data_IF_135786826256
#
_entry.id   IF_135786826256
#
_cell.length_a   1.000
_cell.length_b   1.000
_cell.length_c   1.000
_cell.angle_alpha   90.00
_cell.angle_beta   90.00
_cell.angle_gamma   90.00
#
_symmetry.space_group_name_H-M   'P 1'
#
loop_
_entity.id
_entity.type
_entity.pdbx_description
1 polymer ?
#
# COMPACT_ATOMS: atom_id res chain seq x y z
N UNK A 1 9.71 4.21 31.45
CA UNK A 1 8.91 3.93 30.45
C UNK A 1 9.54 4.44 29.12
N UNK A 2 9.36 4.22 27.63
CA UNK A 2 10.21 3.84 26.63
C UNK A 2 11.14 5.82 26.71
N UNK A 3 10.50 6.68 27.10
CA UNK A 3 11.32 8.12 27.52
C UNK A 3 12.52 8.26 28.16
N UNK A 4 12.61 6.88 29.35
CA UNK A 4 13.82 6.44 29.96
C UNK A 4 14.89 6.57 29.35
N UNK A 5 14.66 5.95 27.86
CA UNK A 5 16.02 5.88 27.12
C UNK A 5 16.15 7.43 26.72
N UNK A 6 15.26 8.37 26.18
CA UNK A 6 15.94 9.85 26.03
C UNK A 6 16.67 10.74 27.36
N UNK A 7 16.12 10.29 28.57
CA UNK A 7 16.88 10.82 29.70
C UNK A 7 17.70 10.06 29.92
N UNK A 8 18.49 8.97 29.41
CA UNK A 8 19.89 8.20 29.41
C UNK A 8 20.97 8.76 28.62
N UNK A 9 20.43 8.82 27.16
CA UNK A 9 21.10 9.93 26.23
C UNK A 9 21.36 10.74 27.02
N UNK A 10 20.80 11.81 27.21
CA UNK A 10 21.41 13.27 27.88
C UNK A 10 22.26 13.09 29.07
N UNK A 11 22.05 12.27 30.00
CA UNK A 11 22.63 11.72 30.81
C UNK A 11 24.29 11.19 30.78
N UNK A 12 24.26 10.34 29.72
CA UNK A 12 25.50 9.59 29.24
C UNK A 12 26.50 10.52 28.31
N UNK A 13 25.84 11.60 27.87
CA UNK A 13 26.19 12.65 26.99
C UNK A 13 27.15 13.75 27.91
N UNK A 14 26.11 13.78 28.85
CA UNK A 14 26.73 15.12 29.78
C UNK A 14 27.87 14.57 30.68
N UNK A 15 27.77 12.86 31.30
CA UNK A 15 28.70 12.56 31.85
C UNK A 15 30.12 12.38 31.02
N UNK A 16 29.88 11.89 29.87
CA UNK A 16 31.25 11.78 28.81
C UNK A 16 31.61 13.20 28.81
N UNK A 17 31.34 14.49 28.70
CA UNK A 17 31.31 15.72 28.31
C UNK A 17 32.34 15.88 30.09
N UNK A 18 32.57 15.13 31.10
CA UNK A 18 33.04 15.58 32.30
C UNK A 18 32.11 16.54 33.19
N UNK A 19 31.27 16.23 32.84
CA UNK A 19 30.50 16.89 34.18
C UNK A 19 30.21 16.50 35.27
N UNK A 20 30.45 16.71 36.66
CA UNK A 20 30.21 16.83 37.82
C UNK A 20 28.71 15.86 38.15
N UNK A 21 29.03 14.77 38.96
CA UNK A 21 28.15 14.02 39.37
C UNK A 21 26.18 14.02 39.37
N UNK A 22 26.46 15.56 40.63
CA UNK A 22 25.60 16.72 40.71
C UNK A 22 24.84 17.13 39.47
N UNK A 23 25.87 17.47 38.52
CA UNK A 23 25.17 18.48 37.15
C UNK A 23 24.80 17.40 36.19
N UNK A 24 25.19 15.95 35.83
CA UNK A 24 24.73 15.28 35.16
C UNK A 24 23.53 14.61 35.97
N UNK A 25 22.98 14.44 37.19
CA UNK A 25 21.54 14.44 38.14
C UNK A 25 21.07 15.32 37.69
N UNK A 26 21.25 16.65 37.69
CA UNK A 26 20.39 18.01 37.50
C UNK A 26 19.85 17.99 35.66
N UNK A 27 20.30 17.43 35.16
CA UNK A 27 20.65 17.85 33.48
C UNK A 27 19.58 16.44 33.22
N UNK A 28 19.66 14.99 34.15
CA UNK A 28 18.70 14.35 33.60
C UNK A 28 17.68 14.06 34.38
N UNK A 29 17.19 14.97 35.83
CA UNK A 29 16.36 15.10 36.14
C UNK A 29 15.43 16.01 34.96
N UNK A 30 16.04 17.13 34.89
CA UNK A 30 15.65 18.01 33.57
C UNK A 30 15.03 17.67 32.61
N UNK A 31 15.79 16.79 32.15
CA UNK A 31 15.37 15.96 30.60
C UNK A 31 13.88 14.89 31.01
N UNK A 32 14.07 14.55 32.52
CA UNK A 32 12.82 13.21 33.33
C UNK A 32 11.88 14.22 33.35
N UNK A 33 12.07 15.52 33.47
CA UNK A 33 10.73 16.29 33.76
C UNK A 33 10.26 17.01 32.29
N UNK A 34 11.00 17.21 31.37
CA UNK A 34 10.47 17.51 29.91
C UNK A 34 10.08 16.58 29.06
N UNK A 35 10.08 14.87 29.54
CA UNK A 35 9.68 14.11 28.56
C UNK A 35 8.66 13.52 29.13
N UNK A 36 7.60 12.82 28.10
CA UNK A 36 6.25 12.60 28.55
C UNK A 36 5.90 11.28 27.36
N UNK A 37 5.44 9.93 27.61
CA UNK A 37 5.55 8.75 26.88
C UNK A 37 3.96 8.17 27.12
N UNK A 38 3.40 7.41 26.04
CA UNK A 38 2.04 7.28 25.94
C UNK A 38 2.22 5.96 25.67
N UNK A 39 1.46 4.96 25.15
CA UNK A 39 1.63 4.02 24.58
C UNK A 39 0.19 2.57 24.70
N UNK A 40 0.59 2.07 23.88
CA UNK A 40 -0.88 1.34 23.53
C UNK A 40 -0.56 -0.39 23.12
N UNK A 41 -1.09 -1.17 23.77
CA UNK A 41 -0.97 -2.70 23.51
C UNK A 41 -1.80 -3.20 22.70
N UNK A 42 -1.43 -4.30 21.54
CA UNK A 42 -2.63 -4.89 20.82
C UNK A 42 -2.29 -6.35 20.78
N UNK A 43 -1.65 -6.72 22.54
CA UNK A 43 -1.69 -7.94 23.35
C UNK A 43 -0.58 -8.16 24.20
N UNK A 44 -0.29 -9.08 25.43
CA UNK A 44 0.32 -8.92 26.38
C UNK A 44 1.78 -9.77 25.97
N UNK A 45 2.47 -9.50 26.82
CA UNK A 45 3.98 -10.53 26.78
C UNK A 45 3.95 -11.70 27.29
N UNK A 46 4.71 -12.78 26.87
CA UNK A 46 5.15 -13.90 27.60
C UNK A 46 6.20 -14.15 27.89
N UNK A 47 6.07 -14.85 29.46
CA UNK A 47 7.20 -15.14 30.02
C UNK A 47 8.33 -16.31 29.53
N UNK A 48 9.63 -16.00 29.65
CA UNK A 48 10.15 -17.29 29.23
C UNK A 48 9.70 -18.37 29.75
N UNK A 49 9.22 -19.51 29.25
CA UNK A 49 8.65 -21.19 30.34
C UNK A 49 7.17 -21.05 30.47
N UNK A 50 6.45 -19.40 29.93
CA UNK A 50 4.67 -19.70 30.51
C UNK A 50 4.15 -20.06 28.84
N UNK A 51 3.49 -20.95 29.32
CA UNK A 51 2.06 -21.03 28.60
C UNK A 51 1.22 -20.15 27.21
N UNK A 52 1.11 -19.47 28.23
CA UNK A 52 0.40 -18.30 28.06
C UNK A 52 1.04 -17.01 28.32
N UNK A 53 0.79 -15.55 27.79
CA UNK A 53 0.52 -14.23 27.85
C UNK A 53 0.06 -14.00 29.28
N UNK A 54 0.65 -12.91 29.79
CA UNK A 54 0.92 -12.12 31.38
C UNK A 54 -0.47 -11.35 31.22
N UNK A 55 -1.32 -11.23 29.99
CA UNK A 55 -2.53 -10.68 29.90
C UNK A 55 -2.81 -10.76 28.27
N UNK A 56 -4.31 -10.59 27.99
CA UNK A 56 -4.78 -10.52 26.59
C UNK A 56 -5.48 -9.28 26.20
N UNK A 57 -5.47 -8.89 25.07
CA UNK A 57 -6.24 -7.89 24.27
C UNK A 57 -6.93 -8.74 23.54
N UNK A 58 -8.54 -8.49 23.12
CA UNK A 58 -9.69 -8.81 22.42
C UNK A 58 -8.79 -8.41 20.95
N UNK A 59 -9.32 -9.27 19.65
CA UNK A 59 -8.93 -9.10 18.74
C UNK A 59 -9.06 -7.81 18.33
N UNK A 60 -10.13 -7.03 18.28
CA UNK A 60 -10.74 -5.58 18.08
C UNK A 60 -10.41 -4.84 18.66
N UNK A 61 -9.91 -5.67 19.63
CA UNK A 61 -9.21 -3.89 21.01
C UNK A 61 -7.73 -3.45 21.28
N UNK A 62 -7.56 -2.75 21.74
CA UNK A 62 -6.62 -2.26 21.89
C UNK A 62 -6.50 -1.24 23.14
N UNK A 63 -5.26 -1.67 24.27
CA UNK A 63 -5.10 -1.03 25.47
C UNK A 63 -4.14 -0.40 25.42
N UNK A 64 -4.98 1.29 26.23
CA UNK A 64 -3.97 2.24 26.10
C UNK A 64 -3.65 2.75 27.59
N UNK A 65 -2.14 3.05 27.59
CA UNK A 65 -2.01 3.44 28.78
C UNK A 65 -1.04 2.49 29.75
N UNK A 66 -0.89 0.95 29.00
CA UNK A 66 -0.47 0.05 29.31
C UNK A 66 1.13 0.50 29.79
N UNK A 67 1.34 -0.83 31.19
CA UNK A 67 2.43 -0.46 31.72
C UNK A 67 3.84 -1.63 30.54
N UNK A 68 4.98 -1.48 30.56
CA UNK A 68 6.30 -2.35 30.06
C UNK A 68 6.08 -3.91 31.07
N UNK A 69 5.17 -3.89 31.70
CA UNK A 69 5.44 -5.28 32.65
C UNK A 69 4.21 -5.93 33.03
N UNK A 70 2.98 -5.03 32.03
CA UNK A 70 1.24 -5.85 31.80
C UNK A 70 0.61 -5.15 32.60
N UNK A 71 0.86 -4.13 33.23
CA UNK A 71 0.28 -3.41 34.48
C UNK A 71 -0.80 -2.69 33.36
N UNK A 72 -2.15 -3.08 34.13
CA UNK A 72 -3.32 -2.66 33.67
C UNK A 72 -3.66 -0.97 32.83
N UNK A 73 -4.03 -0.82 31.30
CA UNK A 73 -4.31 0.14 30.90
C UNK A 73 -5.06 1.32 31.66
N UNK A 74 -5.04 2.71 31.19
CA UNK A 74 -6.33 3.49 31.37
C UNK A 74 -7.56 3.21 30.97
N UNK A 75 -7.11 2.92 30.08
CA UNK A 75 -8.65 2.73 28.71
C UNK A 75 -8.40 1.67 27.78
N UNK A 76 -9.22 0.69 27.61
CA UNK A 76 -9.52 0.08 26.36
C UNK A 76 -10.38 0.71 25.27
N UNK A 77 -10.04 0.51 23.94
CA UNK A 77 -10.51 1.35 22.92
C UNK A 77 -10.77 -0.08 21.73
N UNK A 78 -11.84 0.49 20.73
CA UNK A 78 -11.61 -0.74 19.92
C UNK A 78 -10.38 -0.15 18.47
N UNK A 79 -10.45 -1.51 17.96
CA UNK A 79 -9.59 -1.19 17.05
C UNK A 79 -9.52 0.05 16.11
N UNK A 80 -7.86 0.48 16.06
CA UNK A 80 -7.96 1.68 15.55
C UNK A 80 -7.03 1.54 14.30
N UNK A 81 -7.07 2.23 12.89
CA UNK A 81 -6.06 2.57 12.06
C UNK A 81 -4.72 3.32 12.58
N UNK A 82 -3.82 3.01 11.64
CA UNK A 82 -2.55 3.84 12.54
C UNK A 82 -2.26 4.89 12.52
N UNK A 83 -3.17 5.75 11.43
CA UNK A 83 -3.49 7.09 11.82
C UNK A 83 -4.01 7.66 12.66
N UNK A 84 -5.46 6.80 13.42
CA UNK A 84 -6.03 7.24 14.31
C UNK A 84 -5.30 6.86 15.78
N UNK A 85 -4.58 5.45 15.64
CA UNK A 85 -3.88 5.63 16.94
C UNK A 85 -2.75 6.18 16.99
N UNK A 86 -1.98 6.83 15.96
CA UNK A 86 -1.37 8.33 16.22
C UNK A 86 -1.81 9.57 16.76
N UNK A 87 -3.08 9.72 15.89
CA UNK A 87 -3.63 10.58 17.12
C UNK A 87 -4.00 10.84 17.86
N UNK A 88 -4.74 9.82 18.65
CA UNK A 88 -4.94 9.25 20.33
C UNK A 88 -3.30 9.32 21.05
N UNK A 89 -2.37 8.89 20.24
CA UNK A 89 -0.97 8.97 21.19
C UNK A 89 -0.52 10.61 21.42
N UNK A 90 -0.60 11.36 19.93
CA UNK A 90 -0.51 12.93 19.84
C UNK A 90 -1.32 13.37 20.62
N UNK A 91 -2.41 13.28 21.24
CA UNK A 91 -3.44 13.85 21.61
C UNK A 91 -3.86 13.26 23.24
N UNK A 92 -2.92 12.42 23.79
CA UNK A 92 -2.84 11.79 24.95
C UNK A 92 -1.59 12.40 25.61
N UNK A 93 -0.59 13.21 24.88
CA UNK A 93 0.85 13.67 25.23
C UNK A 93 0.85 15.19 24.71
N UNK A 94 0.50 16.13 24.19
CA UNK A 94 0.25 17.46 23.70
C UNK A 94 -0.27 18.04 25.20
N UNK A 95 -1.53 17.77 25.68
CA UNK A 95 -1.38 18.92 27.00
C UNK A 95 -0.58 18.50 28.01
N UNK A 96 0.13 17.68 28.21
CA UNK A 96 1.20 17.60 28.77
C UNK A 96 2.73 17.54 28.84
N UNK A 97 2.51 18.18 27.44
CA UNK A 97 3.82 18.86 27.49
C UNK A 97 4.51 20.02 28.21
N UNK A 98 5.86 20.13 28.73
CA UNK A 98 5.91 21.63 29.26
C UNK A 98 6.13 22.63 28.10
N UNK A 99 5.92 23.36 28.47
CA UNK A 99 6.98 25.17 27.53
C UNK A 99 7.92 24.62 26.88
N UNK A 100 8.28 25.15 25.68
CA UNK A 100 9.59 25.18 25.01
C UNK A 100 9.81 26.15 23.73
N UNK A 101 10.81 25.57 23.22
CA UNK A 101 10.53 27.08 21.53
C UNK A 101 10.29 26.53 20.29
N UNK A 102 9.19 24.91 20.68
CA UNK A 102 9.02 24.19 19.66
C UNK A 102 9.82 23.46 19.08
N UNK A 103 11.41 23.29 19.31
CA UNK A 103 12.27 21.66 19.45
C UNK A 103 11.72 20.80 19.94
N UNK A 104 11.43 19.45 19.39
CA UNK A 104 11.26 18.24 20.06
C UNK A 104 12.31 16.95 19.63
N UNK A 105 12.59 16.23 20.32
CA UNK A 105 13.32 14.68 20.12
C UNK A 105 11.82 13.47 20.18
N UNK A 106 11.82 12.77 18.83
CA UNK A 106 10.63 12.33 18.80
C UNK A 106 10.92 10.43 19.32
N UNK A 107 10.42 10.00 19.65
CA UNK A 107 10.68 8.54 19.53
C UNK A 107 9.29 7.50 19.25
N UNK A 108 9.26 6.45 18.55
CA UNK A 108 8.11 5.81 18.33
C UNK A 108 8.96 4.52 18.95
N UNK A 109 8.44 3.94 19.94
CA UNK A 109 9.40 2.53 20.17
C UNK A 109 8.16 1.78 19.79
N UNK A 110 8.69 0.34 19.84
CA UNK A 110 8.14 -1.33 19.68
C UNK A 110 8.26 -1.86 21.25
N UNK A 111 7.48 -2.35 21.45
CA UNK A 111 7.28 -2.73 22.74
C UNK A 111 7.59 -4.40 22.56
N UNK A 112 8.08 -4.93 21.21
CA UNK A 112 8.63 -6.71 21.12
C UNK A 112 8.14 -6.95 19.87
N UNK A 113 7.05 -6.82 19.19
CA UNK A 113 6.59 -8.10 18.30
C UNK A 113 5.83 -6.64 17.11
N UNK A 114 5.77 -5.58 17.15
CA UNK A 114 5.18 -4.71 16.45
C UNK A 114 6.77 -4.41 15.15
N UNK A 115 6.43 -4.64 13.90
CA UNK A 115 6.81 -4.20 13.10
C UNK A 115 7.69 -3.04 12.99
N UNK A 116 8.94 -2.75 12.30
CA UNK A 116 9.55 -1.35 11.60
C UNK A 116 8.75 -0.23 11.07
N UNK A 117 8.11 -0.76 10.43
CA UNK A 117 7.29 -0.60 8.69
C UNK A 117 5.99 -0.25 9.49
N UNK A 118 5.05 -0.91 10.46
CA UNK A 118 4.04 -0.23 10.82
C UNK A 118 4.17 1.03 12.16
N UNK A 119 5.39 1.10 12.58
CA UNK A 119 6.32 1.97 12.99
C UNK A 119 6.18 3.47 12.37
N UNK A 120 6.81 3.01 11.20
CA UNK A 120 7.30 4.08 10.27
C UNK A 120 5.30 5.19 9.39
N UNK A 121 4.97 3.59 9.53
CA UNK A 121 3.55 4.13 8.71
C UNK A 121 2.39 4.75 10.04
N UNK A 122 3.46 4.33 11.58
CA UNK A 122 2.73 5.03 12.25
C UNK A 122 3.29 6.60 12.76
N UNK A 123 4.45 6.44 12.46
CA UNK A 123 4.82 8.09 12.29
C UNK A 123 4.98 9.04 11.39
N UNK A 124 4.08 8.98 10.71
CA UNK A 124 4.15 9.90 9.38
C UNK A 124 3.27 10.52 9.73
N UNK A 125 2.18 9.61 10.41
CA UNK A 125 0.90 10.62 11.04
C UNK A 125 1.30 11.36 12.50
N UNK A 126 1.97 10.96 13.03
CA UNK A 126 2.75 11.77 13.79
C UNK A 126 3.52 12.78 14.17
N UNK A 127 4.33 12.86 12.83
CA UNK A 127 5.21 14.16 12.68
C UNK A 127 4.04 15.06 12.34
N UNK A 128 2.88 14.90 11.31
CA UNK A 128 1.98 16.07 10.62
C UNK A 128 1.19 16.32 12.08
N UNK A 129 1.00 15.76 12.73
CA UNK A 129 -0.15 16.22 14.17
C UNK A 129 1.04 17.24 14.64
N UNK A 130 2.17 16.98 15.12
CA UNK A 130 3.43 17.92 15.63
C UNK A 130 3.71 19.04 15.38
N UNK A 131 3.64 19.19 13.64
CA UNK A 131 3.59 19.95 13.04
C UNK A 131 2.96 21.13 13.36
N UNK A 132 1.61 20.37 13.12
CA UNK A 132 0.18 21.27 13.21
C UNK A 132 0.10 22.00 14.26
N UNK A 133 0.90 21.60 15.49
CA UNK A 133 0.85 21.63 16.73
C UNK A 133 2.02 22.88 17.17
N UNK A 134 2.74 22.97 16.34
CA UNK A 134 3.99 24.03 16.05
C UNK A 134 4.98 23.63 16.97
N UNK A 135 5.38 22.20 17.28
CA UNK A 135 6.27 21.35 17.29
C UNK A 135 7.31 21.02 16.16
N UNK A 136 8.62 21.23 16.15
CA UNK A 136 9.53 21.02 15.50
C UNK A 136 10.65 19.52 15.64
N UNK A 137 9.82 17.82 15.18
CA UNK A 137 10.82 17.15 15.30
C UNK A 137 12.58 17.72 14.83
N UNK A 138 13.47 17.93 16.19
CA UNK A 138 14.71 17.41 15.40
C UNK A 138 15.43 16.74 15.18
N UNK A 139 15.29 15.55 16.00
CA UNK A 139 15.93 13.81 15.93
C UNK A 139 14.55 13.30 16.27
N UNK A 140 14.80 11.88 15.63
CA UNK A 140 13.18 10.92 15.29
C UNK A 140 14.24 9.46 15.36
N UNK A 141 13.48 8.74 16.67
CA UNK A 141 13.77 7.52 16.85
C UNK A 141 12.84 6.57 16.00
N UNK A 142 12.84 5.79 15.84
CA UNK A 142 11.90 4.41 14.59
C UNK A 142 12.37 3.13 15.08
N UNK A 143 12.29 2.38 16.10
CA UNK A 143 12.65 1.04 16.13
C UNK A 143 12.01 0.25 17.66
N UNK A 144 13.06 -0.37 18.44
CA UNK A 144 12.50 -1.17 19.88
C UNK A 144 14.00 -0.71 20.36
N UNK A 145 13.66 -0.29 21.84
CA UNK A 145 15.26 0.28 22.18
C UNK A 145 14.55 0.11 23.35
N UNK A 146 13.23 0.11 23.99
CA UNK A 146 12.60 -0.01 25.64
C UNK A 146 11.13 -1.09 25.41
N UNK A 147 11.91 -2.58 25.19
CA UNK A 147 10.80 -3.63 24.93
C UNK A 147 10.50 -4.08 26.13
N UNK A 148 9.05 -4.97 26.04
CA UNK A 148 8.54 -5.81 27.16
C UNK A 148 8.69 -7.11 26.33
N UNK A 149 9.70 -8.00 26.21
CA UNK A 149 10.10 -9.12 25.70
C UNK A 149 8.88 -9.12 24.19
N UNK A 150 7.83 -9.78 24.09
CA UNK A 150 7.29 -10.21 23.27
C UNK A 150 5.63 -8.94 22.73
N UNK A 151 5.71 -8.33 23.73
CA UNK A 151 4.81 -8.05 23.56
C UNK A 151 4.30 -7.22 22.16
N UNK A 152 2.65 -7.08 22.44
CA UNK A 152 2.11 -6.50 20.78
C UNK A 152 1.68 -5.03 21.19
N UNK A 153 2.67 -4.22 20.85
CA UNK A 153 2.39 -2.73 21.23
C UNK A 153 3.47 -1.73 20.39
N UNK A 154 3.41 -0.43 20.60
CA UNK A 154 3.96 0.73 20.43
C UNK A 154 3.40 2.13 21.18
N UNK A 155 4.77 2.90 21.98
CA UNK A 155 4.77 3.73 22.70
C UNK A 155 5.70 4.84 21.76
N UNK A 156 4.89 6.25 22.34
CA UNK A 156 5.10 7.37 21.46
C UNK A 156 5.72 8.32 23.09
N UNK A 157 7.05 8.68 22.39
CA UNK A 157 7.78 9.61 23.61
C UNK A 157 8.23 10.99 22.80
N UNK A 158 8.04 11.91 24.27
CA UNK A 158 8.45 13.02 23.61
C UNK A 158 9.18 13.92 24.07
N UNK A 159 10.19 14.59 23.94
CA UNK A 159 10.88 15.19 24.82
C UNK A 159 11.43 16.44 24.31
N UNK A 160 10.70 17.74 25.16
CA UNK A 160 10.82 19.01 24.63
C UNK A 160 12.00 19.55 24.89
N UNK A 161 12.91 20.05 23.73
CA UNK A 161 14.30 20.49 23.97
C UNK A 161 14.16 22.20 24.73
N UNK A 162 15.36 22.15 24.91
CA UNK A 162 16.35 24.14 25.31
C UNK A 162 17.78 23.95 24.63
N UNK A 163 18.31 25.10 24.29
CA UNK A 163 19.63 24.74 23.80
C UNK A 163 20.06 23.73 24.40
N UNK A 164 20.41 23.61 26.11
CA UNK A 164 21.92 22.43 26.71
C UNK A 164 20.88 21.30 26.52
N UNK A 165 19.85 21.07 26.56
CA UNK A 165 18.76 19.39 25.96
C UNK A 165 19.28 19.07 24.47
N UNK A 166 19.31 20.11 23.70
CA UNK A 166 19.61 19.78 22.13
C UNK A 166 21.23 19.58 21.86
N UNK A 167 21.94 20.52 22.87
CA UNK A 167 23.24 20.26 22.66
C UNK A 167 24.01 18.56 23.26
N UNK A 168 23.05 18.61 24.02
CA UNK A 168 23.55 17.01 24.89
C UNK A 168 23.01 15.67 23.94
N UNK A 169 21.89 16.12 23.38
CA UNK A 169 21.09 14.96 22.41
C UNK A 169 21.95 14.77 21.38
N UNK A 170 22.52 16.04 20.65
CA UNK A 170 23.23 15.93 19.20
C UNK A 170 24.85 15.24 19.74
N UNK A 171 24.86 14.85 20.73
CA UNK A 171 26.60 14.20 21.31
C UNK A 171 26.12 12.63 20.71
N UNK A 172 27.67 12.12 20.23
CA UNK A 172 27.71 11.05 19.85
C UNK A 172 27.82 9.74 20.76
N UNK A 173 26.95 8.70 20.04
CA UNK A 173 27.12 7.43 20.75
C UNK A 173 27.00 6.58 20.45
N UNK A 174 27.94 5.63 21.24
CA UNK A 174 28.54 4.87 20.39
C UNK A 174 28.07 2.74 21.91
N UNK A 175 26.67 2.24 21.91
CA UNK A 175 26.43 1.57 22.47
C UNK A 175 25.65 0.22 22.14
N UNK A 176 25.86 -0.88 22.46
CA UNK A 176 25.24 -1.89 21.88
C UNK A 176 23.68 -2.01 21.48
N UNK A 177 23.15 -0.69 22.12
CA UNK A 177 22.04 -0.65 21.95
C UNK A 177 21.63 0.77 21.28
N UNK A 178 22.22 1.29 21.00
CA UNK A 178 21.78 2.70 20.29
C UNK A 178 23.49 3.04 19.58
N UNK A 179 23.33 3.59 18.49
CA UNK A 179 24.19 4.60 18.03
C UNK A 179 24.03 5.62 17.62
N UNK A 180 24.31 6.43 17.45
CA UNK A 180 23.75 7.93 16.45
C UNK A 180 25.36 8.52 16.39
N UNK A 181 25.72 9.58 15.34
CA UNK A 181 26.48 11.03 14.75
C UNK A 181 26.13 11.82 15.69
N UNK A 182 24.84 12.09 16.06
CA UNK A 182 23.99 13.44 16.47
C UNK A 182 23.56 14.29 15.15
N UNK A 183 23.68 14.03 14.11
CA UNK A 183 23.48 14.13 13.18
C UNK A 183 21.95 15.12 12.87
N UNK A 184 21.40 16.29 13.05
CA UNK A 184 20.07 16.75 13.01
C UNK A 184 19.41 16.11 10.99
N UNK A 185 18.36 15.66 11.31
CA UNK A 185 17.27 15.13 10.12
C UNK A 185 17.09 16.07 9.68
N UNK A 186 17.69 16.93 8.01
CA UNK A 186 17.22 17.77 7.17
C UNK A 186 15.99 17.61 6.58
N UNK A 187 15.15 18.38 6.24
CA UNK A 187 14.05 18.30 5.56
C UNK A 187 14.19 18.18 4.05
N UNK A 188 13.54 17.46 3.48
CA UNK A 188 12.97 16.92 2.09
C UNK A 188 12.13 16.63 1.60
N UNK A 189 12.07 17.60 0.52
CA UNK A 189 10.61 18.17 -0.36
C UNK A 189 10.45 16.81 -1.23
N UNK A 190 9.18 16.12 -0.51
CA UNK A 190 8.41 14.83 -1.34
C UNK A 190 8.20 14.82 -2.45
N UNK A 191 8.81 13.87 -3.43
CA UNK A 191 8.23 14.00 -4.38
C UNK A 191 7.54 12.64 -5.21
N UNK A 192 6.44 12.42 -5.20
CA UNK A 192 5.48 11.49 -5.42
C UNK A 192 5.01 11.29 -6.99
N UNK A 193 5.74 10.66 -7.98
CA UNK A 193 5.31 10.24 -9.63
C UNK A 193 4.05 9.67 -9.40
N UNK A 194 3.65 8.84 -8.43
CA UNK A 194 2.61 7.68 -8.98
C UNK A 194 1.33 8.75 -7.88
N UNK A 195 1.42 9.43 -7.13
CA UNK A 195 0.01 10.41 -7.02
C UNK A 195 -0.55 10.81 -8.28
N UNK A 196 0.23 11.72 -8.20
CA UNK A 196 0.56 12.44 -9.90
C UNK A 196 -0.41 11.54 -11.07
N UNK A 197 0.14 10.32 -11.11
CA UNK A 197 -0.80 9.67 -12.02
C UNK A 197 -2.00 8.96 -11.76
N UNK A 198 -2.13 9.14 -10.69
CA UNK A 198 -3.29 8.12 -9.73
C UNK A 198 -4.69 9.89 -10.07
N UNK A 199 -3.89 10.59 -10.02
CA UNK A 199 -5.28 12.10 -9.50
C UNK A 199 -6.00 12.10 -10.40
N UNK A 200 -7.50 11.78 -10.61
CA UNK A 200 -8.44 11.67 -11.75
C UNK A 200 -8.89 12.94 -12.06
N UNK A 201 -8.59 13.41 -12.94
CA UNK A 201 -9.29 14.81 -13.43
C UNK A 201 -11.20 14.97 -13.68
N UNK A 202 -12.06 15.71 -13.95
CA UNK A 202 -12.98 15.16 -14.14
C UNK A 202 -13.69 14.43 -14.83
N UNK A 203 -14.69 13.78 -14.59
CA UNK A 203 -15.49 12.64 -15.47
C UNK A 203 -15.22 13.29 -17.14
N UNK A 204 -14.77 12.20 -17.62
CA UNK A 204 -14.76 12.64 -19.80
C UNK A 204 -16.22 12.53 -20.33
N UNK A 205 -16.04 12.34 -21.29
CA UNK A 205 -17.32 11.94 -22.25
C UNK A 205 -16.96 10.59 -23.46
N UNK A 206 -15.62 10.58 -23.62
CA UNK A 206 -15.46 9.77 -24.72
C UNK A 206 -15.78 7.88 -24.55
N UNK A 207 -16.27 7.43 -25.40
CA UNK A 207 -16.42 6.27 -25.11
C UNK A 207 -14.95 5.36 -24.11
N UNK A 208 -13.90 5.74 -24.36
CA UNK A 208 -12.81 4.85 -23.80
C UNK A 208 -12.94 5.40 -22.57
N UNK A 209 -13.10 6.26 -22.02
CA UNK A 209 -13.24 6.97 -20.57
C UNK A 209 -14.25 6.35 -19.84
N UNK A 210 -15.49 6.46 -20.51
CA UNK A 210 -16.73 5.60 -19.96
C UNK A 210 -16.44 3.78 -19.97
N UNK A 211 -15.84 3.47 -20.95
CA UNK A 211 -15.63 1.72 -20.96
C UNK A 211 -14.53 1.56 -20.01
N UNK A 212 -13.42 2.18 -19.44
CA UNK A 212 -12.46 2.27 -18.46
C UNK A 212 -12.87 2.61 -17.13
N UNK A 213 -13.90 3.59 -17.27
CA UNK A 213 -14.86 3.65 -15.73
C UNK A 213 -14.92 2.58 -15.73
N UNK A 214 -16.13 1.97 -16.06
CA UNK A 214 -17.19 0.89 -16.00
C UNK A 214 -16.02 -0.47 -15.87
N UNK A 215 -15.12 -0.67 -15.94
CA UNK A 215 -13.87 -1.29 -15.30
C UNK A 215 -13.35 -1.38 -14.40
N UNK A 216 -12.66 0.06 -14.35
CA UNK A 216 -12.53 0.21 -12.88
C UNK A 216 -13.25 -0.26 -11.54
N UNK A 217 -14.71 0.04 -11.85
CA UNK A 217 -15.39 0.05 -10.75
C UNK A 217 -15.33 -1.74 -11.01
N UNK A 218 -15.72 -2.15 -11.79
CA UNK A 218 -15.63 -3.60 -11.83
C UNK A 218 -14.58 -4.20 -10.74
N UNK A 219 -13.54 -3.80 -11.26
CA UNK A 219 -12.16 -4.18 -10.27
C UNK A 219 -12.46 -3.91 -9.04
N UNK A 220 -12.48 -2.16 -8.46
CA UNK A 220 -12.90 -2.03 -7.37
C UNK A 220 -13.94 -3.04 -6.35
N UNK A 221 -14.67 -3.22 -7.13
CA UNK A 221 -15.93 -3.95 -6.18
C UNK A 221 -15.21 -5.73 -5.89
N UNK A 222 -14.48 -5.91 -7.05
CA UNK A 222 -14.11 -7.25 -6.99
C UNK A 222 -12.26 -7.23 -6.64
N UNK A 223 -12.24 -6.32 -5.82
CA UNK A 223 -10.32 -6.06 -5.31
C UNK A 223 -9.64 -7.12 -4.20
N UNK A 224 -11.00 -7.26 -3.07
CA UNK A 224 -11.06 -8.10 -2.30
C UNK A 224 -10.79 -9.66 -2.43
N UNK A 225 -11.58 -9.79 -3.43
CA UNK A 225 -11.68 -11.10 -3.98
C UNK A 225 -10.81 -11.96 -4.87
N UNK A 226 -10.39 -10.56 -5.41
CA UNK A 226 -9.04 -10.74 -6.53
C UNK A 226 -7.49 -10.75 -5.42
N UNK A 227 -7.45 -9.93 -4.72
CA UNK A 227 -6.68 -10.64 -3.47
C UNK A 227 -6.23 -11.96 -2.71
N UNK A 228 -7.92 -12.12 -2.69
CA UNK A 228 -8.10 -13.62 -1.66
C UNK A 228 -7.71 -14.79 -3.05
N UNK A 229 -8.10 -14.84 -4.10
CA UNK A 229 -7.82 -15.83 -5.52
C UNK A 229 -6.28 -15.71 -5.03
N UNK A 230 -5.59 -14.53 -5.84
CA UNK A 230 -4.26 -14.90 -5.46
C UNK A 230 -3.46 -15.24 -4.27
N UNK A 231 -3.50 -15.06 -2.94
CA UNK A 231 -3.22 -15.16 -2.05
C UNK A 231 -3.12 -16.65 -1.83
N UNK A 232 -3.64 -17.64 -2.44
CA UNK A 232 -3.98 -19.28 -2.50
C UNK A 232 -2.32 -19.80 -2.84
N UNK A 233 -2.04 -18.94 -4.07
CA UNK A 233 -0.56 -19.47 -4.53
C UNK A 233 0.35 -18.21 -4.74
N UNK A 234 -0.08 -17.00 -4.37
CA UNK A 234 0.92 -15.94 -4.73
C UNK A 234 1.47 -14.91 -3.70
N UNK A 235 1.22 -14.13 -3.33
CA UNK A 235 1.61 -12.83 -2.63
C UNK A 235 -0.07 -11.81 -1.85
N UNK A 236 -1.13 -11.63 -2.79
CA UNK A 236 -2.22 -11.73 -2.43
C UNK A 236 -2.42 -9.95 -2.81
N UNK A 237 -1.69 -9.37 -3.90
CA UNK A 237 -1.45 -7.90 -4.24
C UNK A 237 -2.18 -7.94 -5.42
N UNK A 238 -2.79 -8.59 -5.97
CA UNK A 238 -3.14 -9.07 -7.28
C UNK A 238 -4.39 -7.93 -7.46
N UNK A 239 -5.72 -7.95 -6.57
CA UNK A 239 -6.79 -6.79 -6.62
C UNK A 239 -6.47 -5.31 -6.63
N UNK A 240 -5.34 -5.17 -5.55
CA UNK A 240 -4.69 -4.00 -4.91
C UNK A 240 -4.04 -3.29 -6.35
N UNK A 241 -2.81 -4.25 -7.00
CA UNK A 241 -2.30 -3.86 -8.32
C UNK A 241 -3.49 -3.52 -9.27
N UNK A 242 -4.46 -4.18 -9.48
CA UNK A 242 -5.04 -3.87 -10.67
C UNK A 242 -5.83 -2.92 -10.50
N UNK A 243 -6.23 -2.43 -9.80
CA UNK A 243 -6.85 -1.26 -8.90
C UNK A 243 -6.12 -0.14 -9.12
N UNK A 244 -4.99 -0.20 -8.36
CA UNK A 244 -4.03 1.08 -9.11
C UNK A 244 -3.65 1.31 -10.13
N UNK A 245 -3.52 0.58 -11.33
CA UNK A 245 -3.30 0.17 -12.83
C UNK A 245 -4.67 0.49 -13.40
N UNK A 246 -5.79 0.39 -13.11
CA UNK A 246 -7.11 0.84 -13.38
C UNK A 246 -7.47 2.39 -13.17
N UNK A 247 -7.13 2.94 -11.86
CA UNK A 247 -6.87 4.45 -11.25
C UNK A 247 -6.11 5.10 -12.58
N UNK A 248 -4.80 4.94 -12.88
CA UNK A 248 -3.89 5.34 -13.55
C UNK A 248 -3.97 5.21 -15.16
N UNK A 249 -4.99 3.89 -15.50
CA UNK A 249 -5.38 4.09 -17.00
C UNK A 249 -6.78 5.04 -17.14
N UNK A 250 -7.77 4.91 -16.12
CA UNK A 250 -8.59 5.96 -16.15
C UNK A 250 -8.10 7.68 -16.22
N UNK A 251 -7.17 7.93 -15.25
CA UNK A 251 -6.77 9.16 -15.30
C UNK A 251 -5.96 9.37 -16.33
N UNK A 252 -5.41 9.44 -17.14
CA UNK A 252 -4.54 9.25 -18.12
C UNK A 252 -5.41 8.69 -19.59
N UNK A 253 -6.18 8.41 -19.64
CA UNK A 253 -6.89 8.16 -20.50
C UNK A 253 -8.00 9.56 -20.71
N UNK A 254 -8.39 10.14 -19.30
CA UNK A 254 -8.77 11.65 -19.69
C UNK A 254 -7.70 12.94 -20.11
N UNK A 255 -6.88 12.34 -19.50
CA UNK A 255 -5.92 13.75 -20.26
C UNK A 255 -5.23 13.78 -21.25
N UNK A 256 -5.24 12.65 -22.17
CA UNK A 256 -4.45 12.30 -23.35
C UNK A 256 -5.82 12.53 -24.22
N UNK A 257 -5.31 12.89 -26.04
CA UNK A 257 -6.19 13.27 -26.80
C UNK A 257 -7.26 12.69 -26.93
N UNK A 258 -8.47 13.99 -27.96
CA UNK A 258 -9.82 13.08 -28.12
C UNK A 258 -9.84 11.95 -29.37
N UNK A 259 -8.31 10.49 -29.58
CA UNK A 259 -9.08 9.56 -30.13
C UNK A 259 -8.71 8.42 -29.87
N UNK A 260 -9.15 7.50 -30.03
CA UNK A 260 -9.26 6.05 -29.10
C UNK A 260 -8.31 5.27 -29.17
N UNK A 261 -7.53 5.51 -30.44
CA UNK A 261 -5.99 5.48 -30.62
C UNK A 261 -4.68 5.77 -28.64
N UNK A 262 -4.98 7.39 -29.26
CA UNK A 262 -3.97 8.26 -27.96
C UNK A 262 -4.27 7.72 -26.83
N UNK A 263 -5.52 7.98 -26.28
CA UNK A 263 -6.60 7.29 -25.02
C UNK A 263 -6.10 5.91 -24.59
N UNK A 264 -6.12 4.81 -25.34
CA UNK A 264 -6.13 3.59 -24.91
C UNK A 264 -4.07 3.20 -24.88
N UNK A 265 -3.54 3.84 -26.05
CA UNK A 265 -2.16 4.12 -25.29
C UNK A 265 -1.71 4.53 -24.33
N UNK A 266 -2.22 5.83 -24.12
CA UNK A 266 -1.99 6.36 -22.36
C UNK A 266 -2.35 5.83 -21.55
N UNK A 267 -3.53 5.01 -21.98
CA UNK A 267 -4.38 4.08 -20.52
C UNK A 267 -3.08 3.42 -20.32
N UNK A 268 -2.96 2.19 -21.26
CA UNK A 268 -1.84 1.24 -21.00
C UNK A 268 -0.56 1.27 -20.51
N UNK A 269 0.10 2.79 -20.78
CA UNK A 269 1.60 3.25 -20.03
C UNK A 269 0.61 3.10 -18.86
N UNK A 270 0.39 4.60 -18.64
CA UNK A 270 -0.09 4.22 -16.85
C UNK A 270 -0.40 3.84 -16.48
N UNK A 271 -0.89 2.31 -16.76
CA UNK A 271 -1.45 1.59 -16.26
C UNK A 271 -0.35 0.24 -16.00
N UNK A 272 0.62 0.22 -16.46
CA UNK A 272 2.08 -0.51 -16.58
C UNK A 272 2.98 0.00 -15.39
N UNK A 273 2.61 1.07 -15.29
CA UNK A 273 4.03 2.30 -14.11
C UNK A 273 2.87 1.75 -12.93
N UNK A 274 1.84 2.09 -13.12
CA UNK A 274 0.71 2.66 -11.70
C UNK A 274 0.54 1.17 -10.91
N UNK A 275 0.52 0.08 -11.71
CA UNK A 275 -0.06 -1.48 -11.08
C UNK A 275 0.67 -2.57 -10.61
N UNK A 276 1.91 -2.27 -10.75
CA UNK A 276 3.30 -3.54 -10.59
C UNK A 276 3.09 -4.41 -11.29
N UNK A 277 4.38 -5.34 -10.96
CA UNK A 277 4.37 -6.66 -11.36
C UNK A 277 4.08 -7.03 -12.67
N UNK A 278 3.76 -8.51 -12.62
CA UNK A 278 3.61 -9.00 -14.07
C UNK A 278 2.57 -8.86 -14.79
N UNK A 279 1.68 -8.88 -13.87
CA UNK A 279 0.29 -8.43 -14.10
C UNK A 279 0.04 -6.83 -14.92
N UNK A 280 0.51 -6.05 -14.19
CA UNK A 280 0.92 -4.52 -14.80
C UNK A 280 1.21 -4.42 -16.22
N UNK A 281 2.56 -4.62 -16.36
CA UNK A 281 3.03 -4.90 -17.75
C UNK A 281 1.99 -5.10 -18.45
N UNK A 282 1.83 -6.98 -18.15
CA UNK A 282 0.96 -7.28 -19.50
C UNK A 282 -0.40 -6.78 -19.55
N UNK A 283 -1.14 -6.02 -18.80
CA UNK A 283 -2.43 -5.50 -18.99
C UNK A 283 -2.18 -4.16 -19.73
N UNK A 284 -1.02 -3.22 -19.38
CA UNK A 284 -0.75 -2.24 -19.84
C UNK A 284 -0.25 -2.33 -21.72
N UNK A 285 0.58 -3.72 -22.05
CA UNK A 285 1.07 -4.03 -23.32
C UNK A 285 -0.82 -4.16 -24.01
N UNK A 286 -1.48 -4.69 -23.51
CA UNK A 286 -2.86 -5.55 -24.10
C UNK A 286 -3.67 -4.38 -24.60
N UNK A 287 -3.99 -3.20 -23.40
CA UNK A 287 -4.36 -1.42 -23.61
C UNK A 287 -3.53 -1.12 -25.00
N UNK A 288 -2.50 -0.97 -24.77
CA UNK A 288 -1.25 0.03 -25.30
C UNK A 288 -1.84 -0.58 -26.87
N UNK A 289 -1.57 -1.64 -27.33
CA UNK A 289 -1.48 -2.30 -28.83
C UNK A 289 -2.67 -2.37 -29.11
N UNK A 290 -3.73 -2.52 -28.11
CA UNK A 290 -5.02 -2.48 -29.12
C UNK A 290 -5.49 -1.05 -29.25
N UNK A 291 -4.61 -0.35 -28.80
CA UNK A 291 -4.71 1.19 -29.42
C UNK A 291 -4.11 1.95 -30.67
N UNK A 292 -2.84 1.30 -30.35
CA UNK A 292 -2.26 1.21 -31.32
C UNK A 292 -2.51 0.25 -33.04
N UNK A 293 -3.54 -0.53 -32.49
CA UNK A 293 -3.85 -1.32 -33.75
C UNK A 293 -5.43 -0.78 -34.50
N UNK A 294 -5.54 0.50 -33.58
CA UNK A 294 -6.40 2.09 -34.10
C UNK A 294 -6.70 2.97 -34.27
N UNK A 295 -5.11 3.13 -34.94
CA UNK A 295 -4.57 4.30 -34.89
C UNK A 295 -5.02 5.01 -36.17
N UNK A 296 -5.88 6.01 -36.41
CA UNK A 296 -6.37 6.84 -37.10
C UNK A 296 -7.86 6.33 -37.79
N UNK A 297 -8.89 5.78 -36.60
CA UNK A 297 -10.05 4.97 -36.62
C UNK A 297 -10.62 6.32 -35.59
N UNK A 298 -11.80 6.53 -36.15
CA UNK A 298 -12.93 7.70 -34.92
C UNK A 298 -13.75 6.58 -34.82
N UNK A 299 -13.89 7.21 -33.38
CA UNK A 299 -14.66 6.15 -32.40
C UNK A 299 -16.36 5.68 -33.43
N UNK A 300 -17.08 6.36 -33.91
CA UNK A 300 -18.11 5.74 -34.94
C UNK A 300 -17.93 4.63 -36.73
N UNK A 301 -16.45 4.59 -36.20
CA UNK A 301 -15.97 3.98 -37.83
C UNK A 301 -15.67 2.73 -37.26
N UNK A 302 -15.27 2.66 -36.02
CA UNK A 302 -14.96 1.27 -35.43
C UNK A 302 -15.60 -0.32 -35.31
N UNK A 303 -15.27 -0.77 -36.55
CA UNK A 303 -15.87 -1.88 -36.54
C UNK A 303 -15.18 -3.34 -35.91
N UNK A 304 -16.24 -3.96 -35.59
CA UNK A 304 -15.56 -5.47 -35.25
C UNK A 304 -14.58 -6.30 -35.82
N UNK A 305 -14.22 -5.82 -37.05
CA UNK A 305 -13.29 -6.48 -37.86
C UNK A 305 -12.35 -5.74 -37.53
N UNK A 306 -12.23 -4.83 -36.94
CA UNK A 306 -11.05 -3.82 -36.96
C UNK A 306 -10.85 -3.73 -35.21
N UNK A 307 -11.74 -3.62 -33.96
CA UNK A 307 -11.35 -4.43 -33.10
C UNK A 307 -10.55 -5.79 -32.55
N UNK A 308 -10.67 -6.78 -33.70
CA UNK A 308 -10.56 -8.22 -34.30
C UNK A 308 -9.03 -8.19 -34.56
N UNK A 309 -8.71 -7.60 -35.05
CA UNK A 309 -7.00 -6.98 -35.56
C UNK A 309 -6.53 -6.19 -34.72
N UNK A 310 -7.05 -5.56 -33.95
CA UNK A 310 -6.18 -4.69 -33.11
C UNK A 310 -6.12 -5.84 -31.72
N UNK A 311 -7.03 -6.26 -31.18
CA UNK A 311 -6.75 -7.50 -30.39
C UNK A 311 -5.83 -8.33 -30.45
N UNK A 312 -5.95 -9.14 -31.79
CA UNK A 312 -4.73 -10.04 -32.62
C UNK A 312 -3.35 -9.28 -32.72
N UNK A 313 -2.99 -8.06 -32.45
CA UNK A 313 -1.77 -7.43 -32.61
C UNK A 313 -1.42 -7.35 -31.06
N UNK A 314 -2.33 -7.17 -30.30
CA UNK A 314 -2.30 -7.52 -28.55
C UNK A 314 -2.30 -8.38 -28.12
N UNK A 315 -2.64 -9.65 -27.97
CA UNK A 315 -2.27 -11.09 -27.67
C UNK A 315 -0.75 -10.95 -28.21
N UNK A 316 -0.60 -11.24 -29.46
CA UNK A 316 0.73 -11.26 -30.27
C UNK A 316 1.32 -10.51 -29.00
N UNK A 317 1.80 -8.97 -29.20
CA UNK A 317 2.39 -8.58 -28.26
C UNK A 317 2.55 -9.15 -26.83
N UNK A 318 1.60 -9.53 -26.22
CA UNK A 318 1.26 -10.19 -24.96
C UNK A 318 1.90 -11.51 -24.61
N UNK A 319 1.56 -12.22 -25.73
CA UNK A 319 2.55 -13.37 -25.95
C UNK A 319 4.05 -13.46 -25.78
N UNK A 320 4.51 -12.52 -26.81
CA UNK A 320 6.01 -12.21 -26.67
C UNK A 320 6.66 -11.74 -25.40
N UNK A 321 5.92 -11.01 -24.81
CA UNK A 321 6.46 -10.61 -23.30
C UNK A 321 6.18 -10.98 -22.65
N UNK A 322 5.41 -12.15 -22.29
CA UNK A 322 4.41 -12.82 -21.48
C UNK A 322 4.99 -14.26 -21.17
N UNK A 323 5.95 -14.84 -22.61
CA UNK A 323 6.39 -16.35 -22.99
C UNK A 323 5.03 -17.25 -22.30
N UNK A 324 4.09 -17.00 -22.09
CA UNK A 324 2.75 -17.62 -21.85
C UNK A 324 2.08 -18.85 -22.91
N UNK A 325 2.10 -19.65 -22.81
CA UNK A 325 0.91 -20.91 -23.52
C UNK A 325 -0.34 -21.20 -23.00
N UNK A 326 -1.17 -21.40 -23.94
CA UNK A 326 -2.83 -21.54 -23.65
C UNK A 326 -2.27 -22.90 -22.64
N UNK A 327 -3.16 -23.07 -21.27
CA UNK A 327 -3.10 -24.44 -20.65
C UNK A 327 -2.43 -24.01 -19.45
N UNK A 328 -1.25 -23.02 -19.41
CA UNK A 328 -0.28 -22.95 -18.44
C UNK A 328 -0.94 -22.38 -17.20
N UNK A 329 -2.33 -21.97 -17.00
CA UNK A 329 -3.18 -21.40 -16.12
C UNK A 329 -2.71 -20.23 -15.91
N UNK A 330 -2.58 -18.95 -16.85
CA UNK A 330 -2.60 -17.47 -16.77
C UNK A 330 -3.30 -17.13 -17.45
N UNK A 331 -3.85 -15.12 -17.11
CA UNK A 331 -4.67 -14.52 -17.89
C UNK A 331 -4.95 -15.17 -19.27
N UNK A 332 -4.06 -15.44 -20.35
CA UNK A 332 -4.30 -15.40 -21.19
C UNK A 332 -5.35 -17.16 -21.60
N UNK A 333 -5.22 -17.88 -20.54
CA UNK A 333 -6.49 -18.62 -20.67
C UNK A 333 -7.65 -18.50 -20.44
N UNK A 334 -8.04 -16.96 -20.49
CA UNK A 334 -9.33 -16.03 -20.57
C UNK A 334 -9.03 -15.22 -22.05
N UNK A 335 -8.00 -14.57 -21.93
CA UNK A 335 -7.50 -13.72 -23.36
C UNK A 335 -7.71 -14.38 -24.71
N UNK A 336 -7.47 -15.87 -25.16
CA UNK A 336 -7.18 -16.16 -26.12
C UNK A 336 -8.91 -16.77 -26.56
N UNK A 337 -9.53 -17.52 -25.65
CA UNK A 337 -11.12 -17.43 -25.69
C UNK A 337 -11.58 -16.04 -26.34
N UNK A 338 -11.12 -14.81 -25.65
CA UNK A 338 -11.87 -14.02 -26.38
C UNK A 338 -11.95 -13.19 -27.62
N UNK A 339 -10.36 -13.32 -28.12
CA UNK A 339 -9.58 -13.54 -29.09
C UNK A 339 -9.98 -13.76 -30.10
N UNK A 340 -10.43 -15.35 -30.09
CA UNK A 340 -11.04 -16.22 -31.33
C UNK A 340 -12.03 -15.72 -31.36
N UNK A 341 -13.12 -15.82 -30.11
CA UNK A 341 -14.43 -15.34 -30.20
C UNK A 341 -14.87 -14.02 -30.99
N UNK A 342 -14.10 -13.03 -30.74
CA UNK A 342 -14.43 -11.71 -31.01
C UNK A 342 -13.97 -11.28 -32.90
N UNK A 343 -12.49 -12.55 -33.24
CA UNK A 343 -12.58 -13.06 -34.78
C UNK A 343 -13.46 -13.56 -35.35
N UNK A 344 -14.22 -14.46 -34.77
CA UNK A 344 -15.55 -15.12 -35.54
C UNK A 344 -16.83 -14.28 -35.43
N UNK A 345 -16.39 -13.27 -34.42
CA UNK A 345 -17.42 -12.30 -35.05
C UNK A 345 -17.48 -11.15 -35.96
N UNK A 346 -16.00 -11.06 -36.68
CA UNK A 346 -15.52 -9.95 -36.72
C UNK A 346 -17.24 -9.39 -37.89
N UNK A 347 -18.14 -10.01 -38.99
CA UNK A 347 -19.03 -9.43 -39.29
C UNK A 347 -20.22 -9.18 -38.82
N UNK A 348 -20.43 -9.34 -37.02
CA UNK A 348 -21.49 -8.85 -36.76
C UNK A 348 -21.47 -7.20 -35.97
N UNK A 349 -22.46 -6.83 -35.47
CA UNK A 349 -21.73 -5.38 -34.47
C UNK A 349 -21.43 -5.89 -33.29
N UNK A 350 -20.40 -4.33 -33.19
CA UNK A 350 -19.45 -4.93 -32.51
C UNK A 350 -20.21 -4.72 -31.21
N UNK A 351 -21.36 -4.70 -30.55
CA UNK A 351 -21.61 -4.65 -28.93
C UNK A 351 -21.78 -6.06 -28.57
N UNK A 352 -22.85 -6.81 -29.87
CA UNK A 352 -23.00 -8.35 -29.83
C UNK A 352 -22.01 -9.33 -29.89
N UNK A 353 -20.86 -8.76 -30.55
CA UNK A 353 -19.52 -9.50 -30.96
C UNK A 353 -18.90 -9.44 -29.46
N UNK A 354 -18.62 -8.22 -28.79
CA UNK A 354 -17.92 -7.90 -27.54
C UNK A 354 -18.80 -8.71 -26.01
N UNK A 355 -19.98 -8.82 -26.20
CA UNK A 355 -20.57 -9.64 -25.37
C UNK A 355 -20.71 -11.15 -25.96
N UNK A 356 -20.34 -11.63 -26.52
CA UNK A 356 -20.09 -12.67 -27.15
C UNK A 356 -18.76 -13.62 -26.55
N UNK A 357 -17.71 -12.79 -26.96
CA UNK A 357 -16.27 -12.70 -26.94
C UNK A 357 -16.19 -12.51 -25.14
N UNK A 358 -16.64 -11.63 -24.56
CA UNK A 358 -16.67 -11.57 -23.07
C UNK A 358 -17.06 -12.54 -22.08
N UNK A 359 -18.12 -13.34 -22.50
CA UNK A 359 -18.55 -14.55 -22.39
C UNK A 359 -17.68 -16.19 -22.47
N UNK A 360 -16.88 -15.70 -23.66
CA UNK A 360 -15.80 -17.15 -23.78
C UNK A 360 -15.01 -16.62 -22.67
N UNK A 361 -14.47 -15.25 -22.23
CA UNK A 361 -13.49 -15.00 -21.47
C UNK A 361 -13.50 -15.29 -20.31
N UNK A 362 -15.25 -14.90 -19.93
CA UNK A 362 -15.67 -15.98 -18.60
C UNK A 362 -15.72 -17.13 -17.98
N UNK A 363 -15.96 -17.95 -19.30
CA UNK A 363 -15.63 -19.74 -19.56
C UNK A 363 -14.18 -19.67 -18.98
N UNK A 364 -13.33 -19.44 -19.90
CA UNK A 364 -12.10 -19.58 -19.82
C UNK A 364 -11.51 -19.45 -18.61
N UNK A 365 -11.47 -18.06 -18.20
CA UNK A 365 -11.41 -17.91 -16.56
C UNK A 365 -11.86 -18.69 -15.31
N UNK A 366 -12.94 -18.94 -15.63
CA UNK A 366 -13.65 -20.38 -14.78
C UNK A 366 -12.46 -21.58 -14.78
N UNK A 367 -12.66 -22.04 -16.20
CA UNK A 367 -12.06 -23.58 -16.54
C UNK A 367 -10.41 -23.30 -16.20
N UNK A 368 -9.58 -22.02 -15.93
CA UNK A 368 -8.48 -22.24 -15.10
C UNK A 368 -8.40 -22.94 -13.81
N UNK A 369 -9.68 -22.85 -12.94
CA UNK A 369 -9.36 -24.25 -11.97
C UNK A 369 -9.24 -25.94 -11.78
N UNK A 370 -9.08 -25.70 -13.12
CA UNK A 370 -8.97 -27.09 -13.46
C UNK A 370 -7.86 -27.08 -13.87
N UNK A 371 -6.80 -26.22 -14.32
CA UNK A 371 -5.28 -26.15 -14.96
C UNK A 371 -4.50 -25.87 -13.70
N UNK A 372 -3.15 -26.62 -14.11
CA UNK A 372 -1.69 -26.67 -13.01
C UNK A 372 -1.31 -25.24 -13.47
N UNK A 373 -0.71 -24.61 -12.53
CA UNK A 373 0.18 -23.64 -13.14
C UNK A 373 1.54 -23.91 -13.50
N UNK A 374 1.82 -23.77 -14.97
CA UNK A 374 3.26 -23.35 -15.20
C UNK A 374 4.19 -21.90 -15.30
N UNK A 375 3.28 -20.90 -15.37
CA UNK A 375 4.45 -19.64 -15.50
C UNK A 375 4.04 -19.04 -13.74
N UNK A 376 4.59 -17.42 -13.71
CA UNK A 376 4.16 -16.93 -12.68
C UNK A 376 4.45 -17.32 -11.12
N UNK A 377 3.90 -16.36 -10.20
CA UNK A 377 4.39 -16.97 -8.86
C UNK A 377 3.53 -17.65 -8.12
N UNK A 378 2.42 -18.34 -8.82
CA UNK A 378 1.48 -19.47 -8.93
C UNK A 378 2.11 -21.24 -8.91
N UNK A 379 2.62 -21.39 -10.05
CA UNK A 379 4.13 -22.46 -10.46
C UNK A 379 4.88 -22.53 -9.35
N UNK A 380 4.77 -21.79 -8.39
CA UNK A 380 6.00 -22.55 -7.24
C UNK A 380 5.16 -23.25 -6.24
N UNK A 381 4.28 -22.64 -6.09
CA UNK A 381 2.97 -23.55 -5.18
C UNK A 381 1.85 -24.20 -6.23
N UNK A 382 1.87 -25.00 -7.02
CA UNK A 382 1.35 -25.22 -8.31
C UNK A 382 -0.28 -26.28 -7.13
N UNK A 383 0.11 -27.03 -6.42
CA UNK A 383 -0.75 -27.88 -5.65
C UNK A 383 -1.78 -26.92 -5.06
N UNK A 384 -1.18 -25.78 -4.58
CA UNK A 384 -1.99 -25.14 -3.54
C UNK A 384 -3.49 -24.21 -4.69
N UNK A 385 -2.87 -23.93 -5.82
CA UNK A 385 -3.68 -23.45 -6.81
C UNK A 385 -4.91 -23.87 -7.44
N UNK A 386 -4.86 -25.52 -7.38
CA UNK A 386 -5.88 -26.50 -7.91
C UNK A 386 -7.41 -26.13 -7.42
N UNK A 387 -8.01 -26.13 -8.20
CA UNK A 387 -9.55 -25.74 -7.64
C UNK A 387 -9.59 -24.87 -7.77
N UNK A 388 -8.92 -23.00 -7.78
CA UNK A 388 -8.90 -21.86 -7.68
C UNK A 388 -9.20 -21.41 -9.21
N UNK A 389 -9.63 -20.17 -9.04
CA UNK A 389 -9.32 -19.52 -11.03
C UNK A 389 -8.42 -18.50 -10.38
N UNK A 390 -7.43 -18.54 -11.69
CA UNK A 390 -6.23 -17.55 -11.87
C UNK A 390 -6.61 -16.40 -11.72
N UNK A 391 -6.43 -15.38 -10.93
CA UNK A 391 -6.98 -14.06 -10.74
C UNK A 391 -6.53 -12.92 -11.70
N UNK A 392 -5.21 -13.22 -12.00
CA UNK A 392 -5.62 -12.57 -13.87
C UNK A 392 -6.42 -13.16 -15.03
N UNK A 393 -6.72 -14.27 -15.23
CA UNK A 393 -7.79 -14.57 -15.78
C UNK A 393 -9.37 -14.37 -15.75
N UNK A 394 -9.74 -14.18 -14.38
CA UNK A 394 -10.56 -13.14 -13.95
C UNK A 394 -10.14 -12.24 -13.73
N UNK A 395 -9.60 -11.71 -13.62
CA UNK A 395 -9.60 -10.05 -14.09
C UNK A 395 -9.95 -9.47 -15.24
N UNK A 396 -9.39 -10.21 -16.11
CA UNK A 396 -9.57 -10.41 -17.80
C UNK A 396 -11.33 -10.26 -18.03
N UNK A 397 -11.59 -11.33 -17.09
CA UNK A 397 -13.37 -11.45 -17.46
C UNK A 397 -14.10 -10.17 -16.89
N UNK A 398 -13.61 -9.98 -15.82
CA UNK A 398 -14.48 -8.66 -15.07
C UNK A 398 -14.03 -7.66 -16.32
N UNK A 399 -12.89 -7.66 -16.72
CA UNK A 399 -13.04 -6.21 -17.66
C UNK A 399 -13.51 -6.17 -18.60
N UNK A 400 -13.56 -7.20 -19.63
CA UNK A 400 -14.02 -7.63 -20.95
C UNK A 400 -15.55 -7.71 -20.83
N UNK A 401 -16.07 -7.82 -19.26
CA UNK A 401 -17.76 -7.81 -19.38
C UNK A 401 -18.05 -6.55 -18.97
N UNK A 402 -17.19 -6.14 -18.19
CA UNK A 402 -17.84 -4.59 -17.95
C UNK A 402 -18.01 -3.49 -18.95
N UNK A 403 -16.93 -3.85 -20.13
CA UNK A 403 -16.92 -2.94 -21.43
C UNK A 403 -18.02 -3.38 -22.02
N UNK A 404 -18.36 -4.45 -21.95
CA UNK A 404 -19.73 -4.83 -23.09
C UNK A 404 -20.84 -4.49 -22.54
N UNK A 405 -21.02 -4.32 -21.39
CA UNK A 405 -22.04 -3.97 -20.69
C UNK A 405 -22.29 -2.30 -20.91
N UNK A 406 -21.25 -1.47 -21.03
CA UNK A 406 -20.97 0.13 -20.73
C UNK A 406 -21.24 0.53 -22.87
N UNK A 407 -20.92 -0.44 -23.13
CA UNK A 407 -21.27 -0.37 -24.56
C UNK A 407 -22.31 -0.42 -25.21
N UNK A 408 -23.48 -1.60 -24.54
CA UNK A 408 -24.70 -1.80 -24.50
C UNK A 408 -25.45 -0.92 -24.27
N UNK A 409 -24.95 0.06 -22.94
CA UNK A 409 -25.45 1.45 -22.33
C UNK A 409 -25.53 2.42 -23.26
N UNK A 410 -24.45 2.71 -23.92
CA UNK A 410 -24.30 3.77 -24.88
C UNK A 410 -25.12 3.65 -26.16
N UNK A 411 -25.61 2.63 -26.59
CA UNK A 411 -26.07 2.09 -27.69
C UNK A 411 -27.44 2.64 -27.55
N UNK A 412 -27.73 2.29 -26.51
CA UNK A 412 -29.49 2.85 -25.94
C UNK A 412 -29.86 4.13 -26.18
#
# INVERSE_FOLDING_TARGET
>A
MAGDFLVFKIAGAAAERGYRLDAVYEVAAKANARTRTFGVAFGGCTLPGADAPLFTVADQEMELGLGIHGEPGVRTVGRLSAAELADELVDGLLPELPDGDGRVVVLVNGLGRTKYEEMFVTYTRVHERLAQAGLSPVHSEVGEFVTSLDMAGVSLSILVLDDELAELYTAPCDTPGYRTSGAELGTVDLESTVDELLTAEAPGTSVVDRVLTAALRSIEENEAELGRLDAVAADGDHGLGMTRGMRAAVAAARREPDTVSGALLAAGTAFADAAGGASGALYGVLLAETGAGLTGAEAGDITTAMLADAVDGAVRAFCELGKAELGEKTMLDAIEPFRATLREQAGSEVVQAWRKAAGAAVVGARETAHLRPAKGRAARLAQRSEGHSDPGAVSFSLLVTAVGEELERSAD
#
